data_IF_009288045196
#
_entry.id   IF_009288045196
#
_cell.length_a   1.000
_cell.length_b   1.000
_cell.length_c   1.000
_cell.angle_alpha   90.00
_cell.angle_beta   90.00
_cell.angle_gamma   90.00
#
_symmetry.space_group_name_H-M   'P 1'
#
loop_
_entity.id
_entity.type
_entity.pdbx_description
1 polymer ?
#
# COMPACT_ATOMS: atom_id res chain seq x y z
N UNK A 1 26.82 7.93 10.85
CA UNK A 1 26.38 7.81 10.04
C UNK A 1 25.66 8.98 8.93
N UNK A 2 24.52 9.48 9.53
CA UNK A 2 23.65 10.89 9.10
C UNK A 2 24.67 11.94 8.86
N UNK A 3 25.19 12.41 10.13
CA UNK A 3 26.10 13.59 10.44
C UNK A 3 26.84 13.32 9.44
N UNK A 4 28.07 12.91 9.15
CA UNK A 4 28.86 12.71 7.67
C UNK A 4 28.44 13.24 6.46
N UNK A 5 27.13 11.79 6.31
CA UNK A 5 26.41 12.93 4.59
C UNK A 5 25.93 14.18 4.81
N UNK A 6 24.91 14.55 5.85
CA UNK A 6 25.10 16.38 5.81
C UNK A 6 26.52 16.90 5.41
N UNK A 7 27.51 16.91 5.98
CA UNK A 7 28.46 17.61 5.89
C UNK A 7 29.29 17.63 4.66
N UNK A 8 29.52 16.17 4.11
CA UNK A 8 29.30 16.04 2.78
C UNK A 8 28.46 17.07 1.73
N UNK A 9 27.28 16.90 1.62
CA UNK A 9 26.86 17.88 1.03
C UNK A 9 26.62 18.81 1.42
N UNK A 10 26.94 19.72 2.17
CA UNK A 10 26.92 21.02 2.59
C UNK A 10 28.30 21.14 1.75
N UNK A 11 29.59 20.89 1.86
CA UNK A 11 30.90 21.10 1.56
C UNK A 11 30.55 20.96 -0.19
N UNK A 12 30.01 20.26 -0.85
CA UNK A 12 29.58 20.51 -2.33
C UNK A 12 28.69 21.43 -2.54
N UNK A 13 27.77 21.69 -1.89
CA UNK A 13 26.95 23.21 -1.65
C UNK A 13 27.78 24.17 -1.96
N UNK A 14 28.39 24.21 -0.87
CA UNK A 14 29.36 25.42 -0.60
C UNK A 14 30.14 25.87 -1.95
N UNK A 15 30.74 24.59 -2.66
CA UNK A 15 31.68 24.49 -3.74
C UNK A 15 30.98 24.88 -4.74
N UNK A 16 29.70 24.36 -5.02
CA UNK A 16 29.00 25.34 -6.19
C UNK A 16 28.51 26.71 -5.99
N UNK A 17 28.52 27.44 -4.62
CA UNK A 17 28.39 28.96 -4.44
C UNK A 17 29.65 29.51 -4.96
N UNK A 18 30.86 28.80 -4.44
CA UNK A 18 31.81 29.82 -5.11
C UNK A 18 32.47 29.59 -5.83
N UNK A 19 31.93 28.51 -7.12
CA UNK A 19 31.80 27.95 -8.69
C UNK A 19 31.28 29.47 -8.70
N UNK A 20 29.77 29.17 -8.63
CA UNK A 20 28.71 30.35 -9.22
C UNK A 20 28.67 31.87 -8.85
N UNK A 21 29.65 32.50 -7.65
CA UNK A 21 29.40 33.63 -7.20
C UNK A 21 31.00 33.94 -8.10
N UNK A 22 31.95 33.00 -8.56
CA UNK A 22 33.23 33.60 -9.16
C UNK A 22 33.01 33.92 -10.39
N UNK A 23 32.03 33.22 -11.59
CA UNK A 23 31.24 33.34 -12.55
C UNK A 23 30.49 34.20 -12.78
N UNK A 24 29.34 34.52 -11.48
CA UNK A 24 28.92 36.27 -11.34
C UNK A 24 29.59 37.04 -10.95
N UNK A 25 30.94 36.48 -10.46
CA UNK A 25 31.57 37.98 -10.74
C UNK A 25 32.27 38.29 -12.39
N UNK A 26 32.83 37.31 -12.83
CA UNK A 26 33.34 37.61 -14.19
C UNK A 26 32.60 38.25 -15.20
N UNK A 27 31.20 38.03 -15.10
CA UNK A 27 30.05 38.46 -15.99
C UNK A 27 30.06 39.58 -15.64
N UNK A 28 29.93 40.08 -14.40
CA UNK A 28 29.75 41.58 -14.29
C UNK A 28 30.74 42.24 -14.23
N UNK A 29 31.80 42.02 -14.36
CA UNK A 29 33.23 42.67 -14.38
C UNK A 29 33.91 42.52 -16.00
N UNK A 30 32.42 41.86 -16.83
CA UNK A 30 33.12 41.53 -18.50
C UNK A 30 34.49 41.62 -18.63
N UNK A 31 35.14 40.06 -17.57
CA UNK A 31 36.07 39.29 -17.86
C UNK A 31 35.95 38.14 -18.31
N UNK A 32 37.02 38.06 -18.93
CA UNK A 32 37.16 36.65 -20.04
C UNK A 32 37.88 35.62 -18.89
N UNK A 33 37.20 34.28 -18.61
CA UNK A 33 37.85 33.25 -17.55
C UNK A 33 38.52 32.79 -18.37
N UNK A 34 39.86 32.85 -17.07
CA UNK A 34 41.14 31.89 -17.30
C UNK A 34 41.21 31.15 -18.28
N UNK A 35 40.56 30.17 -18.52
CA UNK A 35 39.87 28.59 -19.57
C UNK A 35 39.06 29.17 -20.59
N UNK A 36 39.39 30.40 -21.17
CA UNK A 36 38.86 30.62 -22.29
C UNK A 36 39.70 31.03 -23.86
N UNK A 37 41.08 30.22 -23.82
CA UNK A 37 41.90 30.43 -24.45
C UNK A 37 42.99 29.33 -25.40
N UNK A 38 42.97 28.24 -24.69
CA UNK A 38 43.55 27.16 -24.81
C UNK A 38 43.45 26.02 -25.61
N UNK A 39 42.22 25.87 -25.89
CA UNK A 39 41.55 24.75 -27.05
C UNK A 39 40.19 25.15 -27.23
N UNK A 40 39.89 24.68 -28.65
CA UNK A 40 38.94 24.73 -30.11
C UNK A 40 37.68 24.03 -28.73
N UNK A 41 37.52 23.37 -28.15
CA UNK A 41 36.88 22.54 -27.51
C UNK A 41 36.54 22.94 -25.95
N UNK A 42 37.23 23.45 -25.47
CA UNK A 42 37.23 23.96 -24.23
C UNK A 42 37.24 25.23 -23.91
N UNK A 43 36.44 26.44 -24.03
CA UNK A 43 36.02 27.60 -23.97
C UNK A 43 34.99 28.31 -23.15
N UNK A 44 35.60 28.64 -21.94
CA UNK A 44 34.29 29.38 -20.97
C UNK A 44 33.72 30.44 -21.69
N UNK A 45 34.32 31.07 -22.12
CA UNK A 45 34.39 32.62 -22.79
C UNK A 45 33.24 32.28 -23.86
N UNK A 46 33.14 31.92 -25.05
CA UNK A 46 32.29 31.21 -25.78
C UNK A 46 30.77 31.00 -25.21
N UNK A 47 31.32 30.04 -24.26
CA UNK A 47 29.85 29.36 -23.55
C UNK A 47 29.32 30.67 -22.61
N UNK A 48 30.33 31.34 -21.78
CA UNK A 48 29.39 32.56 -20.92
C UNK A 48 28.93 33.63 -21.95
N UNK A 49 29.43 33.79 -23.29
CA UNK A 49 28.97 34.99 -23.74
C UNK A 49 27.53 34.57 -25.30
N UNK A 50 27.36 33.57 -24.53
CA UNK A 50 26.46 32.57 -25.53
C UNK A 50 25.31 33.05 -25.33
N UNK A 51 24.29 33.51 -26.32
CA UNK A 51 23.01 34.01 -25.82
C UNK A 51 21.71 32.46 -25.07
N UNK A 52 22.47 31.95 -24.85
CA UNK A 52 22.13 30.88 -23.69
C UNK A 52 22.58 31.39 -22.11
N UNK A 53 23.48 32.49 -22.08
CA UNK A 53 24.23 32.22 -21.20
C UNK A 53 23.22 33.64 -19.76
N UNK A 54 22.07 33.77 -20.47
CA UNK A 54 21.10 34.44 -19.83
C UNK A 54 19.67 34.17 -20.05
N UNK A 55 18.82 34.28 -18.83
CA UNK A 55 17.63 33.91 -18.87
C UNK A 55 16.39 35.15 -18.52
N UNK A 56 16.09 35.30 -19.64
CA UNK A 56 15.17 36.97 -19.17
C UNK A 56 15.68 37.86 -18.71
N UNK A 57 17.24 37.93 -19.20
CA UNK A 57 18.89 39.00 -18.71
C UNK A 57 19.00 39.21 -17.63
N UNK A 58 18.83 37.73 -16.74
CA UNK A 58 19.54 37.60 -15.81
C UNK A 58 20.56 36.26 -15.95
N UNK A 59 21.91 36.40 -15.72
CA UNK A 59 22.67 35.21 -16.08
C UNK A 59 22.56 34.18 -15.16
N UNK A 60 22.93 33.25 -15.79
CA UNK A 60 22.56 31.48 -15.30
C UNK A 60 23.47 31.40 -14.22
N UNK A 61 25.25 32.32 -14.07
CA UNK A 61 25.65 32.09 -13.02
C UNK A 61 25.05 32.37 -11.63
N UNK A 62 24.32 33.60 -11.74
CA UNK A 62 23.02 34.28 -10.68
C UNK A 62 21.97 33.24 -10.18
N UNK A 63 22.19 32.67 -11.09
CA UNK A 63 20.30 31.81 -10.64
C UNK A 63 21.45 30.99 -10.28
N UNK A 64 22.03 29.81 -10.47
CA UNK A 64 23.09 28.70 -9.54
C UNK A 64 23.77 29.16 -8.71
N UNK A 65 24.34 30.35 -8.39
CA UNK A 65 24.30 31.28 -6.81
C UNK A 65 23.07 30.99 -5.87
N UNK A 66 22.19 31.58 -6.42
CA UNK A 66 20.70 31.65 -5.91
C UNK A 66 20.57 29.94 -4.78
N UNK A 67 20.82 28.97 -5.70
CA UNK A 67 20.17 27.60 -5.92
C UNK A 67 21.35 27.25 -4.88
N UNK A 68 22.74 27.54 -5.13
CA UNK A 68 23.47 26.37 -4.03
C UNK A 68 24.01 27.36 -2.98
N UNK A 69 23.21 28.25 -2.64
CA UNK A 69 23.52 28.75 -1.91
C UNK A 69 21.73 28.47 -0.89
N UNK A 70 21.01 28.55 -1.32
CA UNK A 70 19.46 27.79 -1.00
C UNK A 70 19.79 26.51 -0.06
N UNK A 71 20.71 25.72 -1.68
CA UNK A 71 20.36 24.21 -0.47
C UNK A 71 21.73 24.38 0.66
N UNK A 72 22.62 25.42 0.38
CA UNK A 72 23.46 25.44 2.08
C UNK A 72 22.80 25.88 3.31
N UNK A 73 21.52 26.68 2.64
CA UNK A 73 20.97 27.24 4.33
C UNK A 73 19.96 26.10 4.49
N UNK A 74 19.37 25.51 3.26
CA UNK A 74 18.35 24.29 4.00
C UNK A 74 19.08 22.67 4.62
N UNK A 75 20.60 22.77 4.02
CA UNK A 75 21.46 21.67 4.76
C UNK A 75 21.91 21.92 6.02
N UNK A 76 22.20 23.24 6.60
CA UNK A 76 22.51 24.03 7.42
C UNK A 76 21.73 23.91 8.43
N UNK A 77 20.47 24.19 8.15
CA UNK A 77 19.36 24.25 9.26
C UNK A 77 18.94 22.54 9.31
N UNK A 78 18.85 21.73 8.53
CA UNK A 78 19.11 20.01 8.73
C UNK A 78 19.97 19.72 9.75
N UNK A 79 21.09 20.42 9.72
CA UNK A 79 22.31 19.93 10.64
C UNK A 79 21.73 20.43 12.01
N UNK A 80 21.46 21.48 12.36
CA UNK A 80 21.25 22.19 13.50
C UNK A 80 19.71 21.67 14.21
N UNK A 81 18.97 21.43 13.34
CA UNK A 81 17.60 20.84 13.77
C UNK A 81 17.40 19.16 13.95
N UNK A 82 18.70 18.50 14.03
CA UNK A 82 18.83 17.16 14.10
C UNK A 82 18.01 16.74 15.35
N UNK A 83 17.31 17.38 15.95
CA UNK A 83 16.59 16.49 17.62
C UNK A 83 15.22 16.85 16.75
N UNK A 84 14.32 17.33 16.34
CA UNK A 84 13.17 18.45 15.67
C UNK A 84 12.78 17.13 15.02
N UNK A 85 11.96 16.06 15.07
CA UNK A 85 11.62 14.88 13.76
C UNK A 85 10.72 15.45 12.82
N UNK A 86 9.64 15.86 13.02
CA UNK A 86 8.85 16.33 11.98
C UNK A 86 9.38 17.45 10.81
N UNK A 87 10.17 18.62 11.76
CA UNK A 87 10.77 19.46 10.92
C UNK A 87 11.68 19.23 9.63
N UNK A 88 12.44 18.23 9.81
CA UNK A 88 13.78 17.59 9.85
C UNK A 88 13.04 16.52 8.58
N UNK A 89 12.00 15.85 8.18
CA UNK A 89 11.42 15.73 7.30
C UNK A 89 10.82 16.56 5.96
N UNK A 90 10.18 17.62 6.11
CA UNK A 90 9.90 18.47 5.27
C UNK A 90 11.43 19.20 4.66
N UNK A 91 12.72 19.38 5.45
CA UNK A 91 13.50 19.32 5.12
C UNK A 91 14.47 18.42 3.68
N UNK A 92 14.08 17.23 4.22
CA UNK A 92 14.73 16.14 3.60
C UNK A 92 13.51 16.35 1.89
N UNK A 93 12.44 16.56 2.29
CA UNK A 93 11.88 16.70 1.16
C UNK A 93 12.45 17.52 0.08
N UNK A 94 12.97 19.02 0.47
CA UNK A 94 13.15 20.28 0.11
C UNK A 94 14.28 19.66 -0.27
N UNK A 95 15.21 19.42 0.01
CA UNK A 95 16.53 18.68 -0.59
C UNK A 95 16.45 17.92 -1.67
N UNK A 96 15.45 16.72 -1.43
CA UNK A 96 14.72 15.92 -2.65
C UNK A 96 14.65 16.73 -4.08
N UNK A 97 13.78 17.17 -3.80
CA UNK A 97 13.53 18.14 -4.82
C UNK A 97 14.40 18.77 -5.52
N UNK A 98 15.19 19.82 -4.65
CA UNK A 98 15.89 20.56 -5.18
C UNK A 98 17.01 20.15 -5.66
N UNK A 99 17.66 19.11 -4.94
CA UNK A 99 18.95 18.53 -6.23
C UNK A 99 17.93 17.83 -7.04
N UNK A 100 16.98 17.54 -7.44
CA UNK A 100 16.33 17.03 -9.05
C UNK A 100 16.46 17.97 -9.86
N UNK A 101 15.94 19.21 -9.56
CA UNK A 101 15.92 20.67 -10.13
C UNK A 101 17.44 20.52 -10.59
N UNK A 102 18.46 21.09 -9.59
CA UNK A 102 19.71 20.91 -9.79
C UNK A 102 20.17 20.08 -11.11
N UNK A 103 19.88 19.10 -10.84
CA UNK A 103 20.46 18.21 -11.97
C UNK A 103 19.82 18.27 -13.25
N UNK A 104 18.42 18.14 -13.26
CA UNK A 104 17.76 18.44 -14.27
C UNK A 104 18.28 19.73 -14.96
N UNK A 105 18.19 20.76 -14.71
CA UNK A 105 19.06 22.12 -15.20
C UNK A 105 20.52 21.71 -15.79
N UNK A 106 21.52 21.05 -15.06
CA UNK A 106 22.56 20.84 -15.34
C UNK A 106 22.60 20.17 -16.50
N UNK A 107 21.93 19.00 -16.41
CA UNK A 107 22.17 18.21 -17.60
C UNK A 107 21.42 18.63 -18.82
N UNK A 108 20.15 19.84 -18.77
CA UNK A 108 20.59 20.94 -20.02
C UNK A 108 21.41 21.89 -20.39
N UNK A 109 21.72 22.13 -19.49
CA UNK A 109 22.94 23.25 -20.02
C UNK A 109 23.91 22.79 -20.26
N UNK A 110 24.23 20.93 -20.19
CA UNK A 110 25.64 19.84 -20.75
C UNK A 110 24.87 20.31 -22.13
N UNK A 111 23.57 19.79 -22.26
CA UNK A 111 23.34 19.69 -23.78
C UNK A 111 23.37 20.91 -24.61
N UNK A 112 23.08 22.00 -24.09
CA UNK A 112 23.68 23.52 -24.76
C UNK A 112 25.07 23.17 -25.20
N UNK A 113 26.01 23.11 -24.06
CA UNK A 113 27.32 23.25 -24.53
C UNK A 113 27.79 22.37 -25.38
N UNK A 114 27.38 21.20 -25.38
CA UNK A 114 27.72 19.83 -26.49
C UNK A 114 27.82 20.54 -27.97
N UNK A 115 26.00 20.23 -27.87
CA UNK A 115 25.69 20.11 -28.95
C UNK A 115 24.77 21.63 -30.15
N UNK A 116 24.83 22.29 -28.81
CA UNK A 116 24.35 23.57 -29.50
C UNK A 116 25.51 24.90 -29.32
N UNK A 117 26.31 24.99 -28.55
CA UNK A 117 27.67 25.60 -28.77
C UNK A 117 29.18 25.31 -29.63
N UNK A 118 28.81 23.87 -29.28
CA UNK A 118 30.16 23.25 -29.44
C UNK A 118 31.29 23.04 -29.21
N UNK A 119 31.09 23.97 -27.53
CA UNK A 119 32.72 24.13 -26.66
C UNK A 119 31.74 23.65 -25.16
N UNK A 120 32.71 23.63 -24.30
CA UNK A 120 32.42 23.31 -22.92
C UNK A 120 33.37 24.43 -21.98
N UNK A 121 32.88 24.88 -20.77
CA UNK A 121 33.25 25.17 -19.90
C UNK A 121 33.58 24.59 -18.76
N UNK A 122 34.72 24.80 -17.80
CA UNK A 122 35.20 24.13 -17.02
C UNK A 122 34.22 24.37 -15.89
N UNK A 123 34.22 25.67 -15.11
CA UNK A 123 33.26 25.93 -14.35
C UNK A 123 31.70 25.37 -14.69
N UNK A 124 31.12 25.33 -15.54
CA UNK A 124 29.60 25.14 -15.74
C UNK A 124 29.69 24.09 -15.61
N UNK A 125 30.50 22.55 -15.90
CA UNK A 125 30.86 21.36 -16.12
C UNK A 125 30.87 21.14 -14.63
N UNK A 126 31.99 21.80 -13.73
CA UNK A 126 32.21 21.33 -12.29
C UNK A 126 31.07 21.94 -11.71
N UNK A 127 29.82 22.66 -12.24
CA UNK A 127 28.80 22.57 -11.56
C UNK A 127 27.99 21.90 -11.43
N UNK A 128 28.01 21.36 -12.72
CA UNK A 128 27.09 20.43 -13.42
C UNK A 128 27.44 19.13 -12.45
N UNK A 129 28.82 18.67 -12.32
CA UNK A 129 29.14 17.29 -11.73
C UNK A 129 28.93 17.51 -10.09
N UNK A 130 29.03 18.48 -9.44
CA UNK A 130 28.40 19.08 -8.35
C UNK A 130 27.08 18.68 -8.07
N UNK A 131 26.16 19.26 -8.85
CA UNK A 131 24.92 18.97 -8.81
C UNK A 131 24.05 17.67 -9.44
N UNK A 132 24.92 17.17 -9.90
CA UNK A 132 24.75 15.46 -10.11
C UNK A 132 25.04 14.88 -9.06
N UNK A 133 26.05 15.21 -8.20
CA UNK A 133 26.60 14.05 -7.25
C UNK A 133 25.97 14.45 -6.10
N UNK A 134 25.43 15.95 -5.97
CA UNK A 134 24.68 16.02 -5.05
C UNK A 134 23.00 14.91 -4.86
N UNK A 135 22.46 15.47 -5.72
CA UNK A 135 20.99 14.91 -6.59
C UNK A 135 21.63 12.72 -5.97
N UNK A 136 22.80 12.52 -6.87
CA UNK A 136 22.76 11.00 -6.52
C UNK A 136 23.41 10.61 -5.05
N UNK A 137 23.62 11.63 -4.26
CA UNK A 137 24.20 11.37 -2.45
C UNK A 137 22.60 11.75 -2.46
N UNK A 138 21.66 12.61 -2.21
CA UNK A 138 20.81 13.17 -2.10
C UNK A 138 19.13 12.21 -1.80
N UNK A 139 19.74 11.37 -3.31
CA UNK A 139 17.99 10.38 -3.43
C UNK A 139 18.63 9.31 -2.81
N UNK A 140 19.90 8.74 -3.09
CA UNK A 140 20.75 7.32 -2.03
C UNK A 140 20.17 7.59 -1.18
N UNK A 141 21.06 8.40 -0.28
CA UNK A 141 20.84 8.53 1.28
C UNK A 141 19.50 8.65 2.16
N UNK A 142 18.83 9.50 1.27
CA UNK A 142 17.31 10.07 1.77
C UNK A 142 15.81 9.00 1.23
N UNK A 143 16.82 8.00 0.77
CA UNK A 143 15.66 6.72 -0.33
C UNK A 143 13.98 6.67 0.94
N UNK A 144 14.36 6.64 1.67
CA UNK A 144 13.15 6.44 2.46
C UNK A 144 11.93 7.75 2.70
N UNK A 145 12.93 9.02 3.32
CA UNK A 145 12.11 10.07 3.04
C UNK A 145 11.82 10.74 1.46
N UNK A 146 12.30 10.35 -0.06
CA UNK A 146 12.05 10.35 -0.91
C UNK A 146 10.23 8.89 -0.75
N UNK A 147 10.74 7.80 -0.93
CA UNK A 147 9.04 7.12 -0.67
C UNK A 147 8.26 7.92 0.01
N UNK A 148 8.24 7.87 1.18
CA UNK A 148 7.51 8.52 2.13
C UNK A 148 7.07 10.07 1.12
N UNK A 149 7.90 11.01 0.71
CA UNK A 149 7.59 12.04 -0.21
C UNK A 149 6.63 11.66 -1.33
N UNK A 150 7.02 10.64 -2.34
CA UNK A 150 6.15 10.33 -3.08
C UNK A 150 5.37 9.67 -2.64
N UNK A 151 4.66 8.53 -1.59
CA UNK A 151 3.56 8.14 -1.23
C UNK A 151 2.49 9.09 -0.70
N UNK A 152 3.09 10.69 -0.16
CA UNK A 152 2.21 11.30 0.60
C UNK A 152 1.72 12.03 -0.75
N UNK A 153 2.33 12.09 -1.40
CA UNK A 153 2.36 13.62 -2.92
C UNK A 153 1.23 12.50 -3.61
N UNK A 154 1.74 11.45 -3.61
CA UNK A 154 0.83 10.61 -4.88
C UNK A 154 -0.98 10.26 -3.90
N UNK A 155 -0.94 10.47 -2.79
CA UNK A 155 -1.91 10.02 -2.21
C UNK A 155 -2.75 11.26 -2.03
N UNK A 156 -1.79 12.68 -1.82
CA UNK A 156 -3.35 13.78 -2.02
C UNK A 156 -3.22 13.88 -3.62
N UNK A 157 -2.23 13.70 -4.45
CA UNK A 157 -3.24 13.38 -6.10
C UNK A 157 -4.21 12.56 -6.32
N UNK A 158 -4.28 11.36 -5.90
CA UNK A 158 -5.27 10.51 -5.61
C UNK A 158 -6.59 10.74 -4.85
N UNK A 159 -6.17 11.52 -3.96
CA UNK A 159 -7.49 11.94 -3.02
C UNK A 159 -8.27 13.07 -3.97
N UNK A 160 -7.39 13.99 -4.18
CA UNK A 160 -7.57 15.43 -4.95
C UNK A 160 -8.47 15.33 -6.34
N UNK A 161 -7.56 14.64 -7.15
CA UNK A 161 -7.76 14.32 -8.50
C UNK A 161 -8.28 13.25 -9.09
N UNK A 162 -7.61 12.38 -8.79
CA UNK A 162 -7.87 10.79 -9.49
C UNK A 162 -9.24 10.55 -9.28
N UNK A 163 -9.43 10.20 -6.95
CA UNK A 163 -10.68 9.94 -7.18
C UNK A 163 -11.84 10.14 -7.26
N UNK A 164 -12.15 11.95 -7.28
CA UNK A 164 -13.44 12.05 -7.53
C UNK A 164 -13.68 12.05 -9.06
N UNK A 165 -12.63 12.16 -10.05
CA UNK A 165 -13.32 11.50 -11.21
C UNK A 165 -13.49 9.97 -11.52
N UNK A 166 -12.97 9.16 -10.46
CA UNK A 166 -13.15 7.84 -10.37
C UNK A 166 -14.74 7.44 -9.50
N UNK A 167 -15.21 8.14 -9.04
CA UNK A 167 -16.35 8.44 -8.08
C UNK A 167 -17.46 8.68 -9.19
N UNK A 168 -17.43 9.30 -10.08
CA UNK A 168 -18.37 9.30 -10.88
C UNK A 168 -18.70 8.20 -11.59
N UNK A 169 -18.02 6.97 -11.73
CA UNK A 169 -18.34 5.47 -12.53
C UNK A 169 -18.53 4.98 -11.28
N UNK A 170 -19.08 3.82 -12.06
CA UNK A 170 -19.63 2.47 -10.77
C UNK A 170 -18.64 1.49 -10.09
N UNK A 171 -19.06 1.25 -9.25
CA UNK A 171 -17.94 0.79 -7.89
C UNK A 171 -17.71 0.07 -8.44
N UNK A 172 -18.38 -1.53 -8.85
CA UNK A 172 -18.03 -2.22 -9.56
C UNK A 172 -16.87 -2.57 -10.51
N UNK A 173 -17.76 -1.94 -11.54
CA UNK A 173 -17.10 -1.47 -12.83
C UNK A 173 -15.55 -0.83 -12.91
N UNK A 174 -15.41 0.34 -11.47
CA UNK A 174 -13.81 0.49 -11.04
C UNK A 174 -13.34 -0.50 -9.82
N UNK A 175 -14.29 -1.29 -9.71
CA UNK A 175 -13.38 -2.57 -8.89
C UNK A 175 -12.43 -3.40 -9.62
N UNK A 176 -13.36 -3.88 -10.60
CA UNK A 176 -12.94 -4.87 -11.88
C UNK A 176 -11.72 -4.44 -12.51
N UNK A 177 -11.75 -2.92 -12.94
CA UNK A 177 -10.90 -2.50 -13.86
C UNK A 177 -9.49 -2.67 -13.34
N UNK A 178 -9.55 -2.01 -11.57
CA UNK A 178 -8.12 -1.98 -10.83
C UNK A 178 -7.96 -3.53 -10.23
N UNK A 179 -8.49 -4.27 -9.78
CA UNK A 179 -8.14 -5.21 -9.84
C UNK A 179 -7.31 -6.21 -11.09
N UNK A 180 -7.68 -6.08 -12.72
CA UNK A 180 -7.51 -6.40 -13.43
C UNK A 180 -6.34 -6.06 -14.04
N UNK A 181 -5.74 -4.21 -13.75
CA UNK A 181 -4.85 -3.52 -13.97
C UNK A 181 -3.39 -4.08 -12.91
N UNK A 182 -3.86 -4.31 -11.94
CA UNK A 182 -3.03 -5.10 -10.59
C UNK A 182 -2.34 -6.54 -11.07
N UNK A 183 -3.58 -7.33 -11.64
CA UNK A 183 -3.50 -8.86 -12.09
C UNK A 183 -2.02 -8.37 -13.36
N UNK A 184 -2.24 -7.49 -14.50
CA UNK A 184 -1.61 -7.44 -15.34
C UNK A 184 -0.09 -6.66 -14.80
N UNK A 185 -0.19 -5.99 -14.14
CA UNK A 185 1.35 -5.48 -13.56
C UNK A 185 1.95 -5.95 -12.35
N UNK A 186 1.50 -7.37 -11.45
CA UNK A 186 1.89 -8.17 -10.98
C UNK A 186 3.10 -8.68 -11.97
N UNK A 187 2.22 -9.53 -13.29
CA UNK A 187 2.86 -10.51 -14.24
C UNK A 187 3.80 -9.85 -14.96
N UNK A 188 4.15 -8.38 -14.68
CA UNK A 188 5.60 -7.82 -15.56
C UNK A 188 6.45 -7.34 -14.42
N UNK A 189 7.36 -8.09 -14.71
CA UNK A 189 8.51 -8.11 -14.20
C UNK A 189 9.53 -6.39 -13.95
N UNK A 190 9.22 -5.50 -14.93
CA UNK A 190 9.89 -4.44 -14.72
C UNK A 190 8.93 -3.17 -13.92
N UNK A 191 7.50 -3.54 -14.28
CA UNK A 191 6.89 -2.73 -13.61
C UNK A 191 6.83 -3.37 -11.71
N UNK A 192 6.52 -4.29 -11.56
CA UNK A 192 7.02 -4.86 -10.27
C UNK A 192 7.66 -4.17 -9.81
N UNK A 193 8.79 -4.14 -9.99
CA UNK A 193 10.54 -3.64 -9.58
C UNK A 193 9.91 -2.12 -9.47
N UNK A 194 9.68 -1.58 -10.99
CA UNK A 194 9.52 -0.13 -10.56
C UNK A 194 8.37 0.42 -9.54
N UNK A 195 7.13 -0.21 -9.08
CA UNK A 195 6.23 -0.03 -8.45
C UNK A 195 6.83 -0.03 -6.74
N UNK A 196 7.57 -1.24 -6.61
CA UNK A 196 8.49 -1.87 -5.30
C UNK A 196 9.22 -0.62 -4.88
N UNK A 197 10.27 0.13 -5.99
CA UNK A 197 11.11 0.64 -5.65
C UNK A 197 10.35 2.17 -5.11
N UNK A 198 8.90 2.87 -6.02
CA UNK A 198 8.67 3.48 -5.11
C UNK A 198 7.41 3.35 -3.93
N UNK A 199 7.23 2.20 -3.97
CA UNK A 199 5.60 2.08 -2.71
C UNK A 199 6.20 1.71 -1.67
N UNK A 200 7.36 0.48 -1.95
CA UNK A 200 7.35 -0.72 -0.80
C UNK A 200 8.75 0.04 0.24
N UNK A 201 7.86 0.04 1.66
CA UNK A 201 9.05 0.83 2.27
C UNK A 201 9.06 -0.64 3.43
N UNK A 202 10.07 -1.00 4.12
CA UNK A 202 10.56 -2.09 4.99
C UNK A 202 11.08 -1.77 6.57
N UNK A 203 10.07 -2.26 7.49
CA UNK A 203 11.30 -2.01 8.86
C UNK A 203 11.04 -3.37 9.34
N UNK A 204 12.16 -3.80 9.73
CA UNK A 204 12.42 -4.71 10.65
C UNK A 204 11.43 -5.33 11.97
N UNK A 205 11.24 -4.13 12.39
CA UNK A 205 10.13 -3.60 13.63
C UNK A 205 8.85 -4.02 13.24
N UNK A 206 8.56 -4.39 12.59
CA UNK A 206 7.25 -4.82 12.06
C UNK A 206 6.58 -5.77 11.41
N UNK A 207 7.95 -6.79 11.08
CA UNK A 207 8.29 -8.07 11.03
C UNK A 207 7.45 -8.84 12.14
N UNK A 208 6.63 -10.06 11.74
CA UNK A 208 6.30 -10.74 12.89
C UNK A 208 6.50 -12.24 12.88
N UNK A 209 6.07 -13.49 13.76
CA UNK A 209 6.24 -14.88 12.81
C UNK A 209 4.99 -15.04 13.80
N UNK A 210 3.93 -15.33 13.20
CA UNK A 210 2.51 -15.59 14.01
C UNK A 210 1.89 -16.97 13.22
N UNK A 211 1.66 -18.22 14.23
CA UNK A 211 1.21 -19.21 13.66
C UNK A 211 2.26 -20.08 12.66
N UNK A 212 3.55 -19.93 13.11
CA UNK A 212 4.50 -20.24 12.19
C UNK A 212 5.01 -19.47 10.98
N UNK A 213 3.98 -18.66 10.61
CA UNK A 213 4.24 -17.80 9.58
C UNK A 213 4.78 -16.32 9.74
N UNK A 214 5.97 -16.25 9.07
CA UNK A 214 6.65 -15.24 8.84
C UNK A 214 5.48 -13.61 8.00
N UNK A 215 5.22 -12.69 8.91
CA UNK A 215 4.54 -11.24 8.01
C UNK A 215 5.59 -10.43 8.01
N UNK A 216 6.29 -10.12 6.67
CA UNK A 216 6.87 -8.93 6.80
C UNK A 216 6.01 -7.21 6.91
N UNK A 217 4.98 -7.37 7.28
CA UNK A 217 4.47 -6.35 7.66
C UNK A 217 2.87 -6.44 8.94
N UNK A 218 2.27 -5.88 9.22
CA UNK A 218 0.97 -6.45 10.23
C UNK A 218 0.11 -5.94 9.46
N UNK A 219 0.23 -5.32 8.29
CA UNK A 219 -0.73 -5.16 7.52
C UNK A 219 -1.35 -5.60 6.19
N UNK A 220 -2.36 -6.38 6.03
CA UNK A 220 -2.43 -7.00 4.93
C UNK A 220 -3.55 -7.06 4.15
N UNK A 221 -4.01 -7.02 3.11
CA UNK A 221 -5.62 -6.79 2.64
C UNK A 221 -6.39 -8.13 2.45
N UNK A 222 -7.80 -8.05 2.96
CA UNK A 222 -8.64 -9.01 3.82
C UNK A 222 -9.06 -9.58 2.41
N UNK A 223 -9.79 -10.36 2.97
CA UNK A 223 -10.54 -11.29 1.92
C UNK A 223 -11.89 -10.46 1.70
N UNK A 224 -12.55 -10.56 0.35
CA UNK A 224 -13.70 -9.71 -0.05
C UNK A 224 -13.33 -8.82 -1.01
N UNK A 225 -11.96 -8.64 -1.38
CA UNK A 225 -11.45 -7.76 -2.08
C UNK A 225 -10.60 -8.42 -3.19
N UNK A 226 -10.08 -9.26 -3.11
CA UNK A 226 -9.47 -10.46 -3.91
C UNK A 226 -10.22 -11.66 -4.19
N UNK A 227 -11.11 -11.67 -5.01
CA UNK A 227 -12.41 -13.02 -4.78
C UNK A 227 -11.95 -13.53 -6.04
N UNK A 228 -11.23 -12.98 -6.58
CA UNK A 228 -10.49 -13.84 -8.04
C UNK A 228 -9.21 -14.15 -8.23
N UNK A 229 -8.86 -14.32 -7.39
CA UNK A 229 -6.95 -14.23 -6.89
C UNK A 229 -5.87 -13.46 -8.34
N UNK A 230 -6.51 -12.02 -8.23
CA UNK A 230 -5.74 -11.33 -9.47
C UNK A 230 -4.78 -10.50 -8.87
N UNK A 231 -4.72 -10.14 -7.56
CA UNK A 231 -3.62 -9.64 -7.06
C UNK A 231 -2.39 -10.33 -5.89
N UNK A 232 -2.06 -11.20 -5.96
CA UNK A 232 -1.07 -12.06 -5.31
C UNK A 232 0.07 -12.10 -5.75
N UNK A 233 0.12 -11.66 -6.83
CA UNK A 233 1.64 -11.15 -7.36
C UNK A 233 1.73 -9.35 -7.41
N UNK A 234 1.11 -8.81 -7.19
CA UNK A 234 1.22 -7.03 -7.08
C UNK A 234 1.05 -6.65 -5.79
N UNK A 235 0.56 -7.31 -4.87
CA UNK A 235 0.37 -6.92 -3.46
C UNK A 235 1.63 -6.57 -2.89
N UNK A 236 2.44 -7.66 -3.02
CA UNK A 236 4.08 -7.32 -1.85
C UNK A 236 4.92 -6.14 -2.73
N UNK A 237 4.78 -5.83 -3.99
CA UNK A 237 5.58 -4.32 -4.27
C UNK A 237 4.50 -2.66 -3.97
N UNK A 238 3.39 -3.26 -3.60
CA UNK A 238 2.41 -2.07 -3.03
C UNK A 238 2.37 -2.02 -0.99
N UNK A 239 3.51 -2.81 -0.40
CA UNK A 239 4.22 -2.71 0.78
C UNK A 239 2.87 -3.40 1.39
N UNK A 240 2.36 -4.32 0.78
CA UNK A 240 1.10 -5.15 2.11
C UNK A 240 1.98 -6.55 2.76
N UNK A 241 1.71 -6.61 4.16
CA UNK A 241 2.81 -8.04 4.62
C UNK A 241 1.79 -9.06 4.23
N UNK A 242 0.99 -9.43 3.96
CA UNK A 242 -0.32 -10.65 3.61
C UNK A 242 -1.31 -10.21 2.99
N UNK A 243 -1.80 -10.85 2.36
CA UNK A 243 -3.26 -10.97 1.52
C UNK A 243 -4.14 -12.11 1.98
N UNK A 244 -5.66 -12.34 1.25
CA UNK A 244 -6.49 -13.41 1.66
C UNK A 244 -6.93 -13.32 0.81
N UNK A 245 -7.25 -14.16 -0.11
CA UNK A 245 -7.99 -14.58 -1.55
C UNK A 245 -9.32 -14.78 -1.36
N UNK A 246 -10.39 -14.81 -1.87
CA UNK A 246 -11.44 -14.81 -1.93
C UNK A 246 -12.41 -13.81 -1.11
N UNK A 247 -13.85 -14.59 -0.64
CA UNK A 247 -13.91 -15.81 0.24
C UNK A 247 -14.53 -16.74 -1.21
N UNK A 248 -13.63 -17.92 -0.94
CA UNK A 248 -14.18 -18.83 -2.48
C UNK A 248 -14.81 -19.72 -1.81
N UNK A 249 -15.78 -20.00 -2.61
CA UNK A 249 -16.72 -21.40 -2.22
C UNK A 249 -16.22 -22.54 -3.22
N UNK A 250 -16.76 -23.64 -2.69
CA UNK A 250 -17.13 -25.46 -3.20
C UNK A 250 -17.63 -24.82 -5.04
N UNK A 251 -18.34 -24.57 -4.80
CA UNK A 251 -18.76 -24.20 -6.71
C UNK A 251 -18.91 -22.25 -6.76
N UNK A 252 -18.86 -22.50 -8.62
CA UNK A 252 -18.77 -20.84 -8.60
C UNK A 252 -20.05 -20.53 -8.27
N UNK A 253 -19.99 -18.62 -7.80
CA UNK A 253 -20.89 -18.08 -7.81
C UNK A 253 -20.72 -16.95 -8.39
N UNK A 254 -21.95 -16.22 -9.32
CA UNK A 254 -21.82 -14.66 -9.75
C UNK A 254 -22.38 -13.77 -9.56
N UNK A 255 -22.46 -13.79 -8.21
CA UNK A 255 -22.94 -12.81 -7.35
C UNK A 255 -24.76 -12.62 -7.24
N UNK A 256 -24.87 -11.42 -6.15
CA UNK A 256 -26.51 -11.21 -5.84
C UNK A 256 -26.76 -10.52 -6.68
N UNK A 257 -28.15 -10.21 -7.20
CA UNK A 257 -28.51 -9.40 -8.10
C UNK A 257 -28.23 -7.99 -7.46
N UNK A 258 -27.71 -6.98 -8.59
CA UNK A 258 -27.17 -5.67 -8.39
C UNK A 258 -28.36 -4.71 -7.51
N UNK A 259 -28.08 -3.56 -7.00
CA UNK A 259 -26.48 -3.48 -6.69
C UNK A 259 -25.00 -4.08 -5.93
N UNK A 260 -24.02 -5.01 -6.47
CA UNK A 260 -22.86 -5.46 -5.88
C UNK A 260 -22.09 -4.91 -4.77
N UNK A 261 -21.65 -3.60 -5.62
CA UNK A 261 -20.98 -2.72 -4.56
C UNK A 261 -21.71 -1.11 -4.59
N UNK A 262 -21.11 -0.45 -3.82
CA UNK A 262 -21.76 1.10 -3.39
C UNK A 262 -20.79 1.75 -2.68
N UNK A 263 -20.76 3.18 -2.89
CA UNK A 263 -19.81 4.14 -2.33
C UNK A 263 -20.81 4.83 -1.31
N UNK A 264 -20.11 5.15 -0.17
CA UNK A 264 -20.74 5.73 1.22
C UNK A 264 -19.44 6.53 1.16
N UNK A 265 -19.46 7.94 0.63
CA UNK A 265 -18.18 8.48 1.06
C UNK A 265 -18.27 9.69 1.88
N UNK A 266 -19.56 10.34 2.77
CA UNK A 266 -19.34 10.71 4.01
C UNK A 266 -19.31 10.04 5.26
N UNK A 267 -20.04 8.82 4.91
CA UNK A 267 -19.59 7.41 6.03
C UNK A 267 -18.26 6.85 5.98
N UNK A 268 -17.66 7.08 5.39
CA UNK A 268 -16.31 6.84 5.16
C UNK A 268 -16.52 5.27 4.92
N UNK A 269 -17.35 4.71 3.96
CA UNK A 269 -18.11 3.32 4.16
C UNK A 269 -18.15 2.82 2.33
N UNK A 270 -18.05 1.41 2.26
CA UNK A 270 -18.63 1.18 1.14
C UNK A 270 -20.08 0.04 1.45
N UNK A 271 -20.89 0.13 0.72
CA UNK A 271 -21.93 -1.43 0.80
C UNK A 271 -21.80 -2.30 -0.05
N UNK A 272 -21.67 -3.34 0.13
CA UNK A 272 -21.71 -4.79 -0.44
C UNK A 272 -22.63 -5.94 -0.18
N UNK A 273 -22.67 -6.28 -1.71
CA UNK A 273 -24.01 -7.28 -1.63
C UNK A 273 -23.27 -8.30 -2.72
N UNK A 274 -22.22 -8.99 -2.70
CA UNK A 274 -21.92 -9.77 -3.43
C UNK A 274 -22.15 -11.10 -3.09
N UNK A 275 -22.23 -11.41 -1.95
CA UNK A 275 -23.16 -12.95 -1.43
C UNK A 275 -21.72 -13.92 -1.75
N UNK A 276 -20.76 -13.68 -1.35
CA UNK A 276 -19.40 -14.86 -2.11
C UNK A 276 -19.28 -14.89 -3.41
N UNK A 277 -19.80 -13.51 -4.69
CA UNK A 277 -19.06 -13.65 -5.94
C UNK A 277 -17.79 -14.44 -6.03
N UNK A 278 -17.13 -15.45 -7.02
CA UNK A 278 -16.27 -16.11 -6.88
C UNK A 278 -16.09 -17.27 -8.52
N UNK A 279 -15.28 -17.82 -8.57
CA UNK A 279 -15.23 -18.94 -9.37
C UNK A 279 -14.60 -20.08 -9.34
N UNK A 280 -15.14 -20.36 -8.16
CA UNK A 280 -15.32 -21.48 -7.29
C UNK A 280 -13.53 -22.40 -6.91
N UNK A 281 -13.67 -23.37 -6.45
CA UNK A 281 -12.43 -24.06 -6.09
C UNK A 281 -11.49 -24.32 -6.91
N UNK A 282 -11.96 -24.72 -7.36
CA UNK A 282 -10.87 -26.01 -8.72
C UNK A 282 -10.32 -24.85 -9.60
N UNK A 283 -11.23 -23.44 -10.23
CA UNK A 283 -10.76 -22.72 -11.23
C UNK A 283 -9.79 -21.70 -10.09
N UNK A 284 -9.83 -21.44 -9.00
CA UNK A 284 -9.13 -20.70 -8.49
C UNK A 284 -7.52 -21.57 -7.98
N UNK A 285 -7.62 -22.83 -7.72
CA UNK A 285 -6.12 -23.84 -7.28
C UNK A 285 -6.16 -23.74 -8.40
N UNK A 286 -5.99 -24.17 -10.11
CA UNK A 286 -5.58 -24.03 -11.11
C UNK A 286 -5.06 -23.14 -11.77
N UNK A 287 -5.65 -21.85 -11.30
CA UNK A 287 -4.82 -20.04 -11.61
C UNK A 287 -3.56 -20.39 -10.31
N UNK A 288 -3.73 -20.37 -9.23
CA UNK A 288 -3.06 -20.01 -7.96
C UNK A 288 -2.02 -20.99 -8.51
N UNK A 289 -2.32 -22.95 -8.97
CA UNK A 289 -1.03 -23.66 -8.89
C UNK A 289 0.34 -23.01 -9.74
N UNK A 290 0.01 -21.45 -10.70
CA UNK A 290 0.69 -21.11 -11.53
C UNK A 290 1.75 -20.85 -10.55
N UNK A 291 2.12 -19.90 -9.77
CA UNK A 291 2.18 -19.11 -9.07
C UNK A 291 3.27 -19.41 -7.47
N UNK A 292 3.82 -18.69 -7.22
CA UNK A 292 4.86 -18.34 -6.43
C UNK A 292 4.29 -16.98 -5.33
N UNK A 293 4.45 -17.34 -4.42
CA UNK A 293 4.04 -16.24 -3.62
C UNK A 293 5.19 -15.66 -2.56
N UNK A 294 5.35 -14.03 -2.55
CA UNK A 294 6.60 -13.28 -1.70
C UNK A 294 6.52 -12.72 -0.72
N UNK A 295 4.67 -13.21 -0.51
CA UNK A 295 4.53 -12.69 0.76
C UNK A 295 3.07 -13.99 1.23
N UNK A 296 3.10 -14.35 2.66
CA UNK A 296 2.29 -15.07 3.05
C UNK A 296 0.82 -14.74 2.12
N UNK A 297 -0.23 -15.71 1.40
CA UNK A 297 -1.46 -15.81 1.01
C UNK A 297 -2.40 -16.82 1.92
N UNK A 298 -3.17 -16.22 2.27
CA UNK A 298 -4.18 -16.84 3.38
C UNK A 298 -5.46 -17.01 2.05
N UNK A 299 -6.13 -18.50 2.06
CA UNK A 299 -7.39 -18.44 1.30
C UNK A 299 -8.42 -18.60 2.45
N UNK A 300 -9.52 -17.69 1.98
CA UNK A 300 -10.46 -17.54 3.22
C UNK A 300 -11.73 -18.69 2.29
N UNK A 301 -12.47 -19.26 2.49
CA UNK A 301 -13.17 -20.24 2.64
C UNK A 301 -15.05 -19.91 3.28
N UNK A 302 -15.56 -20.51 2.60
CA UNK A 302 -16.94 -19.99 2.75
C UNK A 302 -18.45 -21.05 2.34
N UNK A 303 -19.43 -21.13 2.82
CA UNK A 303 -20.54 -21.86 2.11
C UNK A 303 -20.50 -21.37 1.23
N UNK A 304 -20.99 -22.25 -0.04
CA UNK A 304 -21.30 -21.56 -1.43
C UNK A 304 -22.50 -21.27 -1.17
N UNK A 305 -23.17 -20.00 -2.31
CA UNK A 305 -24.34 -18.87 -1.92
C UNK A 305 -25.96 -19.83 -2.93
N UNK A 306 -26.27 -20.62 -2.51
CA UNK A 306 -26.77 -21.60 -3.33
C UNK A 306 -28.37 -21.23 -3.16
N UNK A 307 -28.97 -21.45 -3.63
CA UNK A 307 -30.67 -21.80 -2.73
C UNK A 307 -30.70 -23.18 -2.78
N UNK A 308 -29.90 -24.49 -3.44
CA UNK A 308 -29.91 -25.42 -3.54
C UNK A 308 -29.20 -26.10 -2.27
N UNK A 309 -28.34 -25.42 -1.89
CA UNK A 309 -27.69 -25.98 -0.10
C UNK A 309 -28.81 -25.60 0.91
N UNK A 310 -29.78 -26.51 1.50
CA UNK A 310 -30.92 -26.22 2.35
C UNK A 310 -30.67 -26.45 3.86
N UNK A 311 -29.74 -27.84 3.67
CA UNK A 311 -29.70 -28.24 5.29
C UNK A 311 -28.23 -27.82 5.69
N UNK A 312 -28.44 -27.91 6.88
CA UNK A 312 -26.96 -28.00 7.57
C UNK A 312 -25.95 -28.87 7.12
N UNK A 313 -26.24 -30.12 6.61
CA UNK A 313 -25.20 -31.11 6.12
C UNK A 313 -24.43 -31.00 5.40
N UNK A 314 -25.52 -30.85 3.96
CA UNK A 314 -24.90 -30.38 2.92
C UNK A 314 -23.91 -28.94 3.21
N UNK A 315 -24.41 -27.52 3.59
CA UNK A 315 -23.30 -26.66 4.13
C UNK A 315 -22.26 -26.88 4.58
N UNK A 316 -22.37 -27.85 5.83
CA UNK A 316 -21.13 -28.68 6.00
C UNK A 316 -20.14 -29.02 4.72
N UNK A 317 -20.53 -30.46 4.15
CA UNK A 317 -20.27 -31.08 3.15
C UNK A 317 -19.42 -29.65 2.20
N UNK A 318 -20.38 -28.98 1.81
CA UNK A 318 -19.64 -27.78 0.58
C UNK A 318 -18.47 -27.21 0.92
N UNK A 319 -18.41 -26.94 2.47
CA UNK A 319 -17.24 -26.07 3.13
C UNK A 319 -15.97 -27.06 3.12
N UNK A 320 -16.58 -28.50 3.67
CA UNK A 320 -15.07 -29.61 3.92
C UNK A 320 -14.62 -30.30 2.53
N UNK A 321 -15.70 -29.67 1.29
CA UNK A 321 -14.98 -30.09 0.01
C UNK A 321 -13.91 -29.31 -0.36
N UNK A 322 -14.52 -27.62 -0.22
CA UNK A 322 -13.64 -26.95 -0.79
C UNK A 322 -11.98 -26.98 0.01
N UNK A 323 -12.03 -27.35 1.51
CA UNK A 323 -10.91 -27.28 1.77
C UNK A 323 -10.29 -28.72 1.00
N UNK A 324 -10.73 -29.57 1.49
CA UNK A 324 -10.46 -30.67 0.74
C UNK A 324 -9.86 -30.52 0.05
N UNK A 325 -10.29 -29.97 -1.34
CA UNK A 325 -9.58 -29.75 -3.01
C UNK A 325 -8.41 -28.31 -2.62
N UNK A 326 -8.28 -28.06 -1.66
CA UNK A 326 -7.32 -26.66 -1.55
C UNK A 326 -6.06 -27.67 -0.92
N UNK A 327 -6.35 -28.93 0.37
CA UNK A 327 -5.14 -29.34 0.88
C UNK A 327 -4.55 -30.23 0.02
N UNK A 328 -5.13 -31.05 -0.63
CA UNK A 328 -4.83 -32.14 -1.84
C UNK A 328 -4.13 -31.06 -3.13
N UNK A 329 -4.24 -29.75 -2.89
CA UNK A 329 -3.74 -28.68 -4.13
C UNK A 329 -2.34 -28.83 -4.08
N UNK A 330 -1.55 -28.20 -4.94
CA UNK A 330 0.14 -27.85 -5.05
C UNK A 330 -0.08 -26.29 -4.71
N UNK A 331 -0.89 -25.67 -4.34
CA UNK A 331 -0.71 -24.28 -4.12
C UNK A 331 -0.42 -23.85 -2.53
N UNK A 332 0.94 -23.10 -2.63
CA UNK A 332 1.70 -22.61 -1.49
C UNK A 332 1.16 -21.80 -0.74
N UNK A 333 -0.06 -21.64 -0.43
CA UNK A 333 -1.11 -20.80 0.76
C UNK A 333 -0.49 -20.83 1.71
N UNK A 334 -0.41 -19.63 2.71
CA UNK A 334 -0.07 -20.12 4.46
C UNK A 334 -0.59 -20.28 5.40
N UNK A 335 -2.07 -19.94 5.27
CA UNK A 335 -3.54 -20.20 6.19
C UNK A 335 -4.60 -20.46 5.26
N UNK A 336 -5.40 -20.67 6.47
CA UNK A 336 -7.23 -20.79 6.21
C UNK A 336 -7.74 -19.67 6.88
N UNK A 337 -8.56 -18.99 6.05
CA UNK A 337 -9.80 -18.31 6.77
C UNK A 337 -11.23 -19.08 6.83
N UNK A 338 -11.62 -19.64 7.62
CA UNK A 338 -12.70 -20.11 7.74
C UNK A 338 -13.90 -19.13 7.46
N UNK A 339 -14.43 -18.29 6.53
CA UNK A 339 -15.74 -17.58 6.54
C UNK A 339 -17.14 -17.75 6.67
N UNK A 340 -17.26 -17.82 8.05
CA UNK A 340 -18.46 -18.17 8.85
C UNK A 340 -20.05 -16.54 8.87
N UNK A 341 -19.50 -15.64 8.74
CA UNK A 341 -19.85 -14.41 8.89
C UNK A 341 -20.43 -13.29 7.88
N UNK A 342 -20.74 -13.58 6.73
CA UNK A 342 -21.38 -12.70 5.71
C UNK A 342 -22.52 -12.85 5.67
N UNK A 343 -22.79 -11.36 5.76
CA UNK A 343 -24.31 -11.47 5.71
C UNK A 343 -25.30 -11.49 4.43
N UNK A 344 -24.89 -11.84 3.47
CA UNK A 344 -25.25 -11.88 2.01
C UNK A 344 -25.94 -12.63 1.30
N UNK A 345 -25.48 -14.03 2.09
CA UNK A 345 -25.88 -15.70 1.26
C UNK A 345 -27.63 -15.50 1.63
N UNK A 346 -27.94 -16.46 0.70
CA UNK A 346 -29.25 -16.90 0.71
C UNK A 346 -29.35 -18.18 1.71
N UNK A 347 -30.75 -18.13 2.69
CA UNK A 347 -31.00 -19.16 3.04
C UNK A 347 -31.31 -19.18 4.17
N UNK A 348 -31.38 -20.03 5.51
CA UNK A 348 -31.51 -19.51 6.98
C UNK A 348 -30.40 -20.38 7.39
N UNK A 349 -29.28 -20.70 7.21
CA UNK A 349 -28.32 -22.07 7.37
C UNK A 349 -27.06 -20.73 7.93
N UNK A 350 -27.00 -20.71 9.13
CA UNK A 350 -25.73 -20.15 9.66
C UNK A 350 -24.93 -20.61 10.90
N UNK A 351 -23.90 -20.23 10.89
CA UNK A 351 -22.58 -21.06 11.89
C UNK A 351 -23.09 -20.59 13.11
N UNK A 352 -23.87 -19.20 13.23
CA UNK A 352 -24.02 -18.69 14.74
C UNK A 352 -23.84 -19.61 16.11
N UNK A 353 -25.07 -20.33 15.58
CA UNK A 353 -25.55 -21.58 16.71
C UNK A 353 -24.21 -22.78 17.32
N UNK A 354 -23.83 -22.03 18.70
CA UNK A 354 -22.33 -23.26 18.63
C UNK A 354 -22.63 -24.34 18.56
N UNK A 355 -23.83 -25.31 18.90
CA UNK A 355 -24.08 -26.57 18.05
C UNK A 355 -23.77 -26.77 16.80
N UNK A 356 -23.89 -25.96 15.91
CA UNK A 356 -24.06 -25.59 14.46
C UNK A 356 -22.20 -25.58 14.15
N UNK A 357 -21.77 -24.38 14.81
CA UNK A 357 -20.29 -23.89 15.11
C UNK A 357 -19.31 -25.23 15.10
N UNK A 358 -19.87 -26.37 16.46
CA UNK A 358 -18.73 -27.05 16.60
C UNK A 358 -19.56 -28.36 16.11
N UNK A 359 -20.80 -28.60 14.98
CA UNK A 359 -20.78 -29.91 14.07
C UNK A 359 -19.55 -29.35 12.79
N UNK A 360 -19.78 -28.26 12.32
CA UNK A 360 -18.48 -28.00 11.19
C UNK A 360 -16.73 -27.80 12.09
N UNK A 361 -17.00 -27.69 12.84
CA UNK A 361 -15.49 -27.20 12.96
C UNK A 361 -14.99 -29.28 13.58
N UNK A 362 -15.79 -30.07 13.98
CA UNK A 362 -15.79 -31.47 13.96
C UNK A 362 -15.42 -32.08 12.78
N UNK A 363 -16.58 -31.49 11.82
CA UNK A 363 -16.02 -32.03 10.29
C UNK A 363 -14.92 -31.87 9.56
N UNK A 364 -14.66 -30.14 10.59
CA UNK A 364 -13.22 -30.10 9.58
C UNK A 364 -11.90 -30.75 10.36
N UNK A 365 -11.99 -30.64 11.53
CA UNK A 365 -10.82 -31.63 12.37
C UNK A 365 -10.26 -33.06 11.68
N UNK A 366 -11.74 -33.29 10.85
CA UNK A 366 -11.48 -34.58 10.37
C UNK A 366 -10.22 -34.74 8.77
N UNK A 367 -10.44 -33.52 8.48
CA UNK A 367 -9.77 -33.52 7.05
C UNK A 367 -8.15 -33.48 7.49
N UNK A 368 -7.82 -33.36 9.08
CA UNK A 368 -6.57 -33.03 9.10
C UNK A 368 -5.47 -31.99 8.85
N UNK A 369 -6.19 -30.86 8.34
CA UNK A 369 -5.88 -29.27 7.75
C UNK A 369 -4.68 -29.35 8.24
N UNK A 370 -3.10 -29.34 7.53
CA UNK A 370 -1.45 -28.68 7.49
C UNK A 370 -1.54 -27.25 8.19
N UNK A 371 -2.53 -26.57 7.77
CA UNK A 371 -2.24 -25.16 7.36
C UNK A 371 -2.75 -24.69 8.91
N UNK A 372 -2.16 -23.60 9.46
CA UNK A 372 -3.26 -23.07 9.98
C UNK A 372 -4.42 -22.34 9.84
N UNK A 373 -5.90 -22.29 10.73
CA UNK A 373 -6.83 -21.72 10.12
C UNK A 373 -7.36 -20.86 11.01
N UNK A 374 -7.92 -19.83 11.04
CA UNK A 374 -8.68 -18.71 11.44
C UNK A 374 -10.19 -18.40 11.16
N UNK A 375 -10.60 -18.27 12.06
CA UNK A 375 -12.30 -18.35 11.93
C UNK A 375 -13.07 -16.84 11.95
N UNK A 376 -13.62 -15.82 10.77
CA UNK A 376 -13.66 -14.97 10.90
C UNK A 376 -15.14 -14.60 11.03
N UNK A 377 -15.07 -13.95 12.04
CA UNK A 377 -16.38 -13.81 13.15
C UNK A 377 -17.23 -12.61 12.08
N UNK A 378 -18.63 -12.41 12.91
CA UNK A 378 -19.49 -11.38 12.44
C UNK A 378 -19.20 -10.66 13.78
N UNK A 379 -19.62 -9.68 13.57
CA UNK A 379 -19.74 -8.08 14.34
C UNK A 379 -20.80 -7.68 14.98
N UNK A 380 -21.56 -7.74 13.91
CA UNK A 380 -23.22 -7.71 15.03
C UNK A 380 -24.07 -8.50 15.86
N UNK A 381 -23.57 -9.29 16.36
CA UNK A 381 -23.51 -10.32 17.39
C UNK A 381 -23.47 -9.52 18.88
N UNK A 382 -24.33 -10.01 19.71
CA UNK A 382 -23.75 -9.78 21.01
C UNK A 382 -22.38 -10.49 21.97
N UNK A 383 -22.39 -9.51 22.46
CA UNK A 383 -21.12 -10.10 23.21
C UNK A 383 -21.32 -11.75 23.86
N UNK A 384 -22.59 -11.72 24.36
CA UNK A 384 -22.70 -13.33 24.79
C UNK A 384 -22.42 -14.33 23.50
N UNK A 385 -24.00 -14.12 22.54
CA UNK A 385 -23.60 -15.15 21.07
C UNK A 385 -21.78 -15.16 20.80
N UNK A 386 -21.15 -13.79 20.74
CA UNK A 386 -19.57 -13.89 20.38
C UNK A 386 -19.56 -15.15 21.69
N UNK A 387 -19.71 -14.97 22.74
CA UNK A 387 -18.29 -15.57 23.42
C UNK A 387 -19.04 -17.05 23.43
N UNK A 388 -20.03 -17.17 23.04
CA UNK A 388 -20.70 -18.56 23.23
C UNK A 388 -19.84 -19.24 21.85
N UNK A 389 -19.68 -18.68 20.96
CA UNK A 389 -18.77 -18.93 19.99
C UNK A 389 -17.35 -19.49 20.10
N UNK A 390 -16.67 -18.20 20.86
CA UNK A 390 -15.04 -18.10 21.11
C UNK A 390 -15.05 -19.84 22.11
N UNK A 391 -15.93 -20.21 22.90
CA UNK A 391 -16.33 -21.56 23.77
C UNK A 391 -15.74 -22.27 22.98
N UNK A 392 -16.60 -22.33 21.67
CA UNK A 392 -17.15 -23.47 20.75
C UNK A 392 -15.37 -23.91 20.29
N UNK A 393 -14.33 -22.56 19.82
CA UNK A 393 -13.62 -22.63 18.62
C UNK A 393 -12.06 -22.91 19.74
N UNK A 394 -12.56 -22.51 20.64
CA UNK A 394 -11.17 -22.62 21.40
C UNK A 394 -10.84 -24.25 22.19
N UNK A 395 -11.82 -24.87 21.90
CA UNK A 395 -11.53 -26.75 21.97
C UNK A 395 -10.73 -27.03 20.72
N UNK A 396 -10.84 -26.35 19.56
CA UNK A 396 -10.54 -27.03 18.56
C UNK A 396 -8.62 -26.58 18.52
N UNK A 397 -7.81 -27.33 18.34
CA UNK A 397 -6.39 -27.24 18.41
C UNK A 397 -5.64 -26.43 17.32
N UNK A 398 -6.09 -26.76 16.09
CA UNK A 398 -5.83 -26.52 15.11
C UNK A 398 -6.67 -25.28 14.38
N UNK A 399 -7.56 -24.89 15.38
CA UNK A 399 -8.27 -23.10 15.17
C UNK A 399 -6.75 -22.41 15.86
N UNK A 400 -6.17 -21.37 15.20
CA UNK A 400 -5.47 -20.94 15.39
C UNK A 400 -5.41 -19.29 16.11
N UNK A 401 -6.54 -18.98 15.39
CA UNK A 401 -7.44 -17.50 15.66
C UNK A 401 -8.39 -17.10 15.17
N UNK A 402 -8.83 -16.09 15.36
CA UNK A 402 -10.28 -15.47 14.85
C UNK A 402 -9.99 -14.05 14.26
N UNK A 403 -10.28 -13.80 13.21
CA UNK A 403 -10.67 -12.76 12.57
C UNK A 403 -11.38 -11.50 13.48
N UNK A 404 -11.86 -10.77 13.92
CA UNK A 404 -12.85 -9.41 13.95
C UNK A 404 -12.74 -8.77 12.94
N UNK A 405 -13.54 -8.67 12.50
CA UNK A 405 -14.11 -7.86 10.88
C UNK A 405 -14.94 -8.54 10.03
N UNK A 406 -16.31 -8.16 10.17
CA UNK A 406 -17.20 -8.19 8.53
C UNK A 406 -18.12 -7.21 8.69
N UNK A 407 -18.66 -7.23 7.55
CA UNK A 407 -20.06 -5.53 7.63
C UNK A 407 -21.16 -5.61 8.84
N UNK A 408 -21.16 -4.47 8.68
CA UNK A 408 -21.50 -3.53 9.98
C UNK A 408 -23.40 -3.50 8.93
N UNK A 409 -24.52 -4.22 9.47
CA UNK A 409 -26.12 -4.75 8.95
C UNK A 409 -26.99 -3.69 9.87
N UNK A 410 -26.40 -3.13 10.52
CA UNK A 410 -27.20 -1.83 11.62
C UNK A 410 -27.16 -0.72 10.69
N UNK A 411 -28.19 -1.09 9.79
CA UNK A 411 -28.27 0.37 8.77
C UNK A 411 -28.54 2.15 9.64
N UNK A 412 -28.71 1.77 11.10
CA UNK A 412 -29.30 2.88 11.56
C UNK A 412 -28.22 3.22 12.83
N UNK A 413 -26.80 2.84 12.19
CA UNK A 413 -25.61 2.87 12.78
C UNK A 413 -25.28 4.48 12.94
N UNK A 414 -24.79 5.25 13.89
CA UNK A 414 -24.75 6.75 14.07
C UNK A 414 -23.64 6.89 12.74
N UNK A 415 -22.35 6.24 12.60
CA UNK A 415 -21.68 6.48 11.83
C UNK A 415 -21.82 6.28 10.11
N UNK A 416 -23.28 5.70 10.13
CA UNK A 416 -23.70 5.82 8.57
C UNK A 416 -24.80 7.23 8.20
N UNK A 417 -24.60 7.84 7.09
CA UNK A 417 -25.30 9.02 6.71
C UNK A 417 -26.75 8.43 5.94
N UNK A 418 -27.85 8.78 6.70
CA UNK A 418 -28.78 8.08 6.11
C UNK A 418 -29.77 8.47 5.33
N UNK A 419 -28.99 9.20 4.37
CA UNK A 419 -28.81 10.10 3.01
C UNK A 419 -28.28 8.74 2.13
N UNK A 420 -27.19 8.60 2.32
CA UNK A 420 -26.37 7.60 1.88
C UNK A 420 -26.76 5.99 1.67
N UNK A 421 -27.30 5.71 2.97
CA UNK A 421 -27.98 4.52 2.91
C UNK A 421 -29.27 4.52 2.23
N UNK A 422 -29.77 5.15 2.55
CA UNK A 422 -31.53 5.09 1.41
C UNK A 422 -30.77 4.70 -0.10
N UNK A 423 -29.99 5.33 -0.17
CA UNK A 423 -29.67 4.62 -1.88
C UNK A 423 -29.49 3.53 -2.09
N UNK A 424 -29.77 2.20 -1.15
CA UNK A 424 -28.71 0.73 -1.36
C UNK A 424 -29.85 -0.19 -0.33
N UNK A 425 -31.01 -0.46 -0.96
CA UNK A 425 -32.02 -1.34 -0.06
C UNK A 425 -31.69 -2.88 -0.15
N UNK A 426 -30.27 -2.83 -0.71
CA UNK A 426 -29.87 -4.26 -0.14
C UNK A 426 -27.75 -4.24 0.10
N UNK A 427 -27.72 -5.21 0.56
CA UNK A 427 -26.25 -5.03 0.82
C UNK A 427 -25.84 -4.71 2.39
N UNK A 428 -24.85 -4.77 3.01
CA UNK A 428 -24.52 -4.74 4.38
C UNK A 428 -23.08 -3.55 4.13
N UNK A 429 -22.40 -2.76 5.12
CA UNK A 429 -21.55 -1.73 5.19
C UNK A 429 -20.37 -2.06 5.85
N UNK A 430 -19.27 -1.56 4.77
CA UNK A 430 -17.80 -1.55 5.51
C UNK A 430 -16.93 -0.47 6.02
N UNK A 431 -16.08 -0.46 6.40
CA UNK A 431 -14.94 0.82 6.35
C UNK A 431 -15.07 1.29 7.98
N UNK A 432 -14.99 2.32 7.81
CA UNK A 432 -15.03 3.06 8.94
C UNK A 432 -16.54 2.52 10.61
N UNK A 433 -17.88 2.55 9.84
CA UNK A 433 -18.72 2.21 10.45
C UNK A 433 -18.29 0.54 11.18
N UNK A 434 -17.68 -0.14 10.78
CA UNK A 434 -17.00 -1.42 11.16
C UNK A 434 -15.82 -1.20 12.85
N UNK A 435 -15.24 0.00 12.59
CA UNK A 435 -14.27 0.13 13.59
C UNK A 435 -14.50 0.51 15.29
N UNK A 436 -15.58 0.42 15.38
CA UNK A 436 -16.03 0.48 16.85
C UNK A 436 -15.97 -0.71 17.17
N UNK A 437 -16.82 -1.24 16.97
CA UNK A 437 -17.53 -2.64 17.22
C UNK A 437 -16.43 -3.79 16.96
N UNK A 438 -15.88 -3.76 16.12
CA UNK A 438 -14.27 -4.79 15.85
C UNK A 438 -13.26 -4.73 16.80
N UNK A 439 -13.10 -3.42 17.22
CA UNK A 439 -12.35 -2.97 18.50
C UNK A 439 -13.28 -3.81 19.52
N UNK A 440 -13.87 -3.17 20.25
CA UNK A 440 -14.64 -3.99 21.44
C UNK A 440 -14.68 -5.68 21.21
N UNK A 441 -14.75 -6.43 19.90
CA UNK A 441 -14.98 -7.42 19.99
C UNK A 441 -13.36 -7.90 20.23
N UNK A 442 -12.56 -7.35 19.40
CA UNK A 442 -11.36 -7.74 19.34
C UNK A 442 -10.82 -7.78 21.23
N UNK A 443 -10.81 -6.50 21.49
CA UNK A 443 -10.87 -6.69 23.44
C UNK A 443 -11.71 -7.65 24.36
N UNK A 444 -13.03 -7.70 23.84
CA UNK A 444 -13.83 -8.88 24.55
C UNK A 444 -12.65 -10.54 24.41
N UNK A 445 -12.29 -10.50 23.38
CA UNK A 445 -11.77 -11.64 22.58
C UNK A 445 -10.04 -11.77 23.72
N UNK A 446 -9.53 -10.78 23.28
CA UNK A 446 -8.43 -10.57 24.21
C UNK A 446 -7.62 -11.29 25.74
N UNK A 447 -9.16 -10.04 26.25
CA UNK A 447 -9.17 -10.64 27.71
C UNK A 447 -9.29 -11.78 28.45
N UNK A 448 -9.99 -12.70 27.38
CA UNK A 448 -11.13 -13.89 27.47
C UNK A 448 -9.87 -15.29 27.23
N UNK A 449 -9.64 -14.88 26.27
CA UNK A 449 -8.66 -16.18 25.10
C UNK A 449 -7.46 -15.09 24.69
N UNK A 450 -7.04 -14.46 24.98
CA UNK A 450 -5.95 -13.81 23.94
C UNK A 450 -4.60 -14.77 24.13
N UNK A 451 -4.19 -15.56 25.43
CA UNK A 451 -3.27 -16.53 25.25
C UNK A 451 -3.43 -17.69 24.84
N UNK A 452 -4.64 -18.20 24.05
CA UNK A 452 -4.66 -19.51 23.14
C UNK A 452 -5.34 -19.05 21.88
N UNK A 453 -5.97 -17.59 21.85
CA UNK A 453 -6.56 -17.57 20.00
C UNK A 453 -5.42 -15.91 19.61
N UNK A 454 -4.76 -16.10 18.39
CA UNK A 454 -4.36 -15.08 17.45
C UNK A 454 -5.67 -14.08 16.98
N UNK A 455 -5.56 -13.10 17.16
CA UNK A 455 -6.63 -12.03 16.90
C UNK A 455 -6.13 -11.37 15.78
N UNK A 456 -6.85 -11.18 14.70
CA UNK A 456 -6.67 -10.41 13.45
C UNK A 456 -7.77 -9.26 13.61
N UNK A 457 -7.27 -7.85 14.00
CA UNK A 457 -8.55 -7.13 13.94
C UNK A 457 -8.51 -6.46 12.09
N UNK A 458 -9.94 -6.55 11.63
CA UNK A 458 -10.10 -6.20 10.94
C UNK A 458 -11.31 -5.15 10.52
N UNK A 459 -11.59 -4.45 9.43
CA UNK A 459 -12.71 -3.29 9.78
C UNK A 459 -12.04 -1.92 9.57
N UNK A 460 -12.77 -0.73 9.32
CA UNK A 460 -11.99 0.31 9.85
C UNK A 460 -10.92 0.95 9.80
N UNK A 461 -10.06 0.48 9.11
CA UNK A 461 -8.80 1.14 9.24
C UNK A 461 -7.91 2.05 8.42
N UNK A 462 -8.15 3.43 8.70
CA UNK A 462 -7.45 4.35 7.61
C UNK A 462 -6.65 4.93 7.78
N UNK A 463 -5.74 4.88 9.18
CA UNK A 463 -4.67 5.55 9.41
C UNK A 463 -3.64 4.55 10.35
N UNK A 464 -2.33 5.46 10.41
CA UNK A 464 -1.41 4.46 11.31
C UNK A 464 -1.60 4.15 12.82
N UNK A 465 -2.57 5.27 12.92
CA UNK A 465 -3.45 5.18 14.34
C UNK A 465 -4.81 4.40 14.74
N UNK A 466 -5.08 4.11 13.62
CA UNK A 466 -6.27 2.90 13.62
C UNK A 466 -5.61 1.60 13.33
N UNK A 467 -4.78 1.46 13.04
CA UNK A 467 -4.38 0.36 13.19
C UNK A 467 -3.06 0.34 14.37
N UNK A 468 -2.98 0.55 15.24
CA UNK A 468 -1.93 0.50 16.54
C UNK A 468 -3.42 0.66 17.75
N UNK A 469 -4.28 1.02 17.29
CA UNK A 469 -5.35 1.03 18.38
C UNK A 469 -5.96 -0.54 18.28
N UNK A 470 -5.34 -1.56 17.21
CA UNK A 470 -6.19 -2.88 17.29
C UNK A 470 -5.09 -3.82 17.64
N UNK A 471 -3.85 -3.26 17.32
CA UNK A 471 -2.48 -4.38 18.37
C UNK A 471 -2.64 -3.77 19.53
#
# INVERSE_FOLDING_TARGET
MKKYFYLTILILAIAGVLDSAYLTYEHYVNSIPFCSTYFPFLDCGKVLRSQYSQVYGIPLAVLGLIHYFFLTVIIFITIIMSGRTRFRWILGYILIVQSAIGALVSVYLMYLQIFLIGSICLYCTLSAIISMTLFLLVQWKLSLERKEFFILTSGLIYQKIIKPVLFLINAEIIHETITTIGEILGMVGPAKWFIQYLMKTENPSLRQKIAGIDFPAPIGLSAGFDYEAKLTQILPSLGFGFGTVGTITNLPYEGNPPPLLGRLPKSRSLMVNKGFKNMGAKKIIEKLGKYNFDIPIGISIGRTNSRKLITLDESIIDIISAFSLFEKSSVKHAYYELNISCPNLYGSISFYPPGYLNLLLKALAKLDVKRPVFVKMPIEKSDEDVFKMLKVIVEFKFIKGVIFGNLQKDRKDPSLDQEEVRKFPVGNFSGKPCEKRSNELIKLCYKKYGKRLIIIGCGGVFSAEDAYQKI
#
